data_IF_835366345954
#
_entry.id   IF_835366345954
#
_cell.length_a   1.000
_cell.length_b   1.000
_cell.length_c   1.000
_cell.angle_alpha   90.00
_cell.angle_beta   90.00
_cell.angle_gamma   90.00
#
_symmetry.space_group_name_H-M   'P 1'
#
loop_
_entity.id
_entity.type
_entity.pdbx_description
1 polymer ?
#
# COMPACT_ATOMS: atom_id res chain seq x y z
N UNK A 1 -8.85 16.85 -9.28
CA UNK A 1 -8.10 15.65 -8.55
C UNK A 1 -7.26 15.10 -9.44
N UNK A 2 -5.82 15.72 -9.16
CA UNK A 2 -4.41 14.87 -10.15
C UNK A 2 -3.77 14.38 -8.98
N UNK A 3 -4.10 13.10 -9.43
CA UNK A 3 -2.99 12.28 -8.44
C UNK A 3 -1.62 12.57 -8.85
N UNK A 4 -0.92 13.07 -7.94
CA UNK A 4 0.72 13.62 -8.24
C UNK A 4 1.26 12.50 -7.52
N UNK A 5 1.83 11.24 -8.25
CA UNK A 5 2.15 10.24 -7.88
C UNK A 5 4.11 11.05 -7.50
N UNK A 6 3.73 10.26 -5.79
CA UNK A 6 5.14 11.44 -5.74
C UNK A 6 5.99 10.10 -5.16
N UNK A 7 6.98 9.64 -6.01
CA UNK A 7 8.04 8.50 -6.55
C UNK A 7 8.87 9.48 -5.03
N UNK A 8 8.88 7.85 -4.00
CA UNK A 8 9.18 7.97 -2.28
C UNK A 8 10.79 7.09 -2.74
N UNK A 9 11.85 7.64 -2.60
CA UNK A 9 13.05 6.32 -2.71
C UNK A 9 12.91 5.36 -1.43
N UNK A 10 12.38 4.47 -1.10
CA UNK A 10 12.53 3.41 -0.03
C UNK A 10 12.83 2.10 -0.72
N UNK A 11 14.32 1.87 -0.30
CA UNK A 11 14.90 0.97 -0.96
C UNK A 11 14.52 -0.40 -0.33
N UNK A 12 14.33 -0.31 1.10
CA UNK A 12 13.55 -1.76 1.61
C UNK A 12 12.22 -1.66 1.11
N UNK A 13 11.45 -0.64 0.92
CA UNK A 13 9.96 -0.85 0.65
C UNK A 13 10.02 -1.62 -0.61
N UNK A 14 11.00 -1.25 -1.61
CA UNK A 14 10.77 -1.80 -2.78
C UNK A 14 11.68 -3.60 -3.16
N UNK A 15 12.64 -3.72 -2.10
CA UNK A 15 13.09 -5.24 -1.80
C UNK A 15 11.84 -6.22 -1.00
N UNK A 16 10.81 -5.61 -0.46
CA UNK A 16 9.79 -6.29 0.79
C UNK A 16 8.53 -6.65 -0.59
N UNK A 17 8.22 -5.42 -1.76
CA UNK A 17 7.74 -5.56 -2.41
C UNK A 17 7.72 -6.43 -3.40
N UNK A 18 9.36 -6.81 -4.12
CA UNK A 18 10.02 -7.47 -4.77
C UNK A 18 9.46 -9.29 -4.51
N UNK A 19 9.64 -9.14 -3.32
CA UNK A 19 9.77 -10.60 -2.31
C UNK A 19 8.35 -11.09 -2.63
N UNK A 20 7.31 -10.08 -2.19
CA UNK A 20 5.99 -10.40 -2.12
C UNK A 20 5.00 -10.91 -3.57
N UNK A 21 6.00 -9.86 -4.86
CA UNK A 21 5.34 -10.53 -5.85
C UNK A 21 5.97 -11.86 -6.01
N UNK A 22 7.69 -11.98 -5.98
CA UNK A 22 8.00 -13.75 -5.98
C UNK A 22 7.21 -14.65 -5.89
N UNK A 23 6.56 -14.18 -4.07
CA UNK A 23 5.98 -15.50 -3.73
C UNK A 23 4.78 -15.45 -4.17
N UNK A 24 4.07 -14.76 -4.69
CA UNK A 24 3.00 -14.46 -4.98
C UNK A 24 2.65 -15.35 -6.77
N UNK A 25 3.95 -14.82 -7.43
CA UNK A 25 3.89 -15.72 -8.61
C UNK A 25 4.40 -16.84 -8.55
N UNK A 26 5.25 -17.53 -7.66
CA UNK A 26 5.71 -18.60 -7.15
C UNK A 26 4.32 -19.73 -6.55
N UNK A 27 3.55 -18.66 -5.99
CA UNK A 27 2.27 -19.62 -5.16
C UNK A 27 1.21 -19.66 -6.35
N UNK A 28 1.09 -18.59 -7.57
CA UNK A 28 -0.09 -18.31 -8.44
C UNK A 28 0.01 -19.26 -9.87
N UNK A 29 1.84 -19.65 -9.77
CA UNK A 29 2.24 -20.21 -11.27
C UNK A 29 2.93 -22.28 -11.03
N UNK A 30 3.17 -22.13 -9.58
CA UNK A 30 4.19 -22.97 -9.84
C UNK A 30 2.99 -24.05 -8.76
N UNK A 31 2.81 -23.73 -7.87
CA UNK A 31 1.99 -24.72 -7.00
C UNK A 31 0.67 -25.17 -7.50
N UNK A 32 0.34 -24.36 -8.23
CA UNK A 32 -1.38 -24.84 -9.33
C UNK A 32 -0.64 -26.13 -10.09
N UNK A 33 0.54 -25.76 -10.66
CA UNK A 33 0.63 -27.23 -11.22
C UNK A 33 1.38 -28.23 -11.02
N UNK A 34 2.00 -28.09 -9.65
CA UNK A 34 2.66 -29.33 -8.84
C UNK A 34 1.18 -29.86 -8.02
N UNK A 35 0.81 -29.20 -7.13
CA UNK A 35 -0.37 -29.96 -6.35
C UNK A 35 -2.35 -29.53 -6.99
N UNK A 36 -2.39 -28.61 -7.41
CA UNK A 36 -4.01 -28.39 -7.39
C UNK A 36 -4.18 -28.88 -9.39
N UNK A 37 -3.62 -28.96 -9.86
CA UNK A 37 -3.79 -29.25 -11.24
C UNK A 37 -3.39 -31.31 -11.04
N UNK A 38 -2.80 -31.72 -10.46
CA UNK A 38 -3.13 -33.08 -10.23
C UNK A 38 -4.49 -33.90 -9.29
N UNK A 39 -4.69 -33.28 -8.68
CA UNK A 39 -5.64 -33.35 -7.79
C UNK A 39 -7.30 -33.01 -7.86
N UNK A 40 -6.95 -32.34 -8.86
CA UNK A 40 -7.97 -31.88 -10.56
C UNK A 40 -8.73 -33.02 -10.91
N UNK A 41 -7.08 -33.85 -12.03
CA UNK A 41 -7.05 -34.85 -12.34
C UNK A 41 -7.50 -36.32 -11.98
N UNK A 42 -7.18 -36.36 -10.99
CA UNK A 42 -7.81 -37.07 -10.02
C UNK A 42 -9.04 -37.31 -9.52
N UNK A 43 -9.63 -36.35 -9.72
CA UNK A 43 -11.30 -35.68 -8.99
C UNK A 43 -11.33 -35.82 -7.52
N UNK A 44 -10.16 -35.43 -7.20
CA UNK A 44 -10.26 -34.62 -5.66
C UNK A 44 -10.35 -33.34 -5.14
N UNK A 45 -10.29 -32.79 -6.28
CA UNK A 45 -10.76 -31.56 -6.00
C UNK A 45 -12.00 -30.68 -7.46
N UNK A 46 -12.81 -29.65 -7.11
CA UNK A 46 -13.41 -29.43 -7.82
C UNK A 46 -13.04 -28.09 -8.78
N UNK A 47 -13.53 -28.39 -10.04
CA UNK A 47 -13.56 -26.82 -10.96
C UNK A 47 -13.86 -25.76 -10.37
N UNK A 48 -14.64 -25.69 -9.62
CA UNK A 48 -15.07 -24.32 -8.84
C UNK A 48 -13.93 -23.94 -7.64
N UNK A 49 -13.52 -24.72 -7.06
CA UNK A 49 -12.18 -24.55 -5.68
C UNK A 49 -10.99 -24.09 -6.69
N UNK A 50 -10.54 -24.47 -8.28
CA UNK A 50 -9.82 -23.78 -8.78
C UNK A 50 -9.92 -22.40 -9.30
N UNK A 51 -11.52 -22.19 -9.78
CA UNK A 51 -11.41 -20.66 -9.84
C UNK A 51 -11.68 -20.11 -8.78
N UNK A 52 -11.94 -20.25 -7.58
CA UNK A 52 -11.90 -19.45 -6.03
C UNK A 52 -10.56 -19.60 -5.76
N UNK A 53 -9.85 -20.32 -5.97
CA UNK A 53 -8.22 -20.17 -5.53
C UNK A 53 -7.83 -18.31 -7.03
N UNK A 54 -8.25 -18.82 -8.22
CA UNK A 54 -7.58 -17.57 -8.69
C UNK A 54 -8.64 -16.84 -8.89
N UNK A 55 -9.40 -16.33 -8.18
CA UNK A 55 -10.49 -15.37 -8.01
C UNK A 55 -9.71 -14.70 -6.38
N UNK A 56 -9.59 -15.32 -5.69
CA UNK A 56 -9.10 -14.74 -4.46
C UNK A 56 -7.54 -14.18 -4.40
N UNK A 57 -6.40 -15.40 -5.47
CA UNK A 57 -5.17 -14.90 -5.69
C UNK A 57 -5.11 -13.52 -6.55
N UNK A 58 -6.41 -12.96 -7.40
CA UNK A 58 -6.12 -11.53 -7.89
C UNK A 58 -6.64 -10.43 -7.36
N UNK A 59 -7.88 -10.85 -6.12
CA UNK A 59 -7.94 -10.07 -5.29
C UNK A 59 -7.00 -9.88 -4.42
N UNK A 60 -6.06 -10.48 -3.83
CA UNK A 60 -4.99 -10.21 -3.18
C UNK A 60 -4.18 -9.40 -3.34
N UNK A 61 -3.78 -9.67 -4.76
CA UNK A 61 -2.60 -8.88 -5.56
C UNK A 61 -3.86 -7.07 -5.91
N UNK A 62 -4.69 -6.86 -5.93
CA UNK A 62 -5.21 -5.78 -6.50
C UNK A 62 -5.29 -5.14 -5.19
N UNK A 63 -5.94 -5.67 -4.25
CA UNK A 63 -5.78 -4.95 -2.96
C UNK A 63 -4.72 -4.61 -2.60
N UNK A 64 -3.35 -5.06 -2.67
CA UNK A 64 -1.71 -5.17 -2.26
C UNK A 64 -1.60 -3.39 -3.30
N UNK A 65 -2.09 -3.68 -4.63
CA UNK A 65 -1.35 -2.89 -5.57
C UNK A 65 -2.03 -1.38 -4.99
N UNK A 66 -4.01 -1.81 -4.93
CA UNK A 66 -3.91 -0.47 -4.17
C UNK A 66 -4.50 0.01 -3.13
N UNK A 67 -3.56 -0.30 -2.12
CA UNK A 67 -2.93 0.02 -1.14
C UNK A 67 -1.32 0.54 -1.23
N UNK A 68 -0.70 0.21 -2.15
CA UNK A 68 0.81 0.59 -2.62
C UNK A 68 0.74 1.74 -3.45
N UNK A 69 -0.19 2.05 -4.32
CA UNK A 69 -0.30 3.12 -5.12
C UNK A 69 -1.43 4.07 -4.65
N UNK A 70 -2.27 4.18 -3.56
CA UNK A 70 -2.77 5.29 -2.95
C UNK A 70 -1.56 6.09 -2.48
N UNK A 71 -2.88 7.84 -2.71
CA UNK A 71 -1.97 9.06 -2.23
C UNK A 71 -2.09 8.44 -0.22
N UNK A 72 -0.90 9.12 0.14
CA UNK A 72 -0.98 8.50 1.47
C UNK A 72 -1.85 9.57 2.04
N UNK A 73 -2.34 10.59 1.87
CA UNK A 73 -2.75 11.56 2.15
C UNK A 73 -1.51 12.70 2.59
N UNK A 74 -0.90 13.12 1.90
CA UNK A 74 0.16 14.39 1.32
C UNK A 74 -0.15 15.70 1.87
N UNK A 75 -0.15 16.38 2.81
CA UNK A 75 -0.94 17.31 3.02
C UNK A 75 -0.12 18.61 2.24
N UNK A 76 -0.89 20.05 1.74
CA UNK A 76 -0.08 21.20 0.94
C UNK A 76 0.39 22.21 1.83
N UNK A 77 2.06 22.09 0.99
CA UNK A 77 2.47 23.02 1.57
C UNK A 77 2.07 24.17 2.42
N UNK A 78 1.24 25.16 1.85
CA UNK A 78 0.30 26.26 2.30
C UNK A 78 -1.12 25.51 2.57
N UNK A 79 -1.57 25.58 4.01
CA UNK A 79 -2.69 25.15 3.91
C UNK A 79 -3.35 26.00 4.58
N UNK A 80 -4.40 26.49 3.58
CA UNK A 80 -5.51 27.76 4.45
C UNK A 80 -5.95 27.20 5.72
N UNK A 81 -5.46 27.63 7.10
CA UNK A 81 -5.85 27.77 8.17
C UNK A 81 -7.34 28.42 8.59
N UNK A 82 -8.51 28.03 8.55
CA UNK A 82 -9.65 29.22 9.17
C UNK A 82 -9.37 29.49 10.59
N UNK A 83 -9.68 30.31 11.23
CA UNK A 83 -9.83 31.12 12.16
C UNK A 83 -9.77 30.02 13.28
N UNK A 84 -11.36 29.71 13.56
CA UNK A 84 -11.71 28.40 13.80
C UNK A 84 -11.28 27.43 14.50
N UNK A 85 -10.55 27.00 13.60
CA UNK A 85 -9.94 25.74 13.58
C UNK A 85 -8.29 25.95 13.83
N UNK A 86 -7.74 26.81 13.83
CA UNK A 86 -6.20 27.04 14.49
C UNK A 86 -5.72 26.05 16.03
N UNK A 87 -6.44 26.32 16.56
CA UNK A 87 -6.02 25.14 18.08
C UNK A 87 -5.77 23.90 17.44
N UNK A 88 -6.30 23.40 16.35
CA UNK A 88 -6.61 21.90 15.92
C UNK A 88 -5.06 22.00 14.95
N UNK A 89 -3.93 22.69 15.15
CA UNK A 89 -3.59 22.40 14.12
C UNK A 89 -1.93 22.68 15.12
N UNK A 90 -0.57 22.39 14.71
CA UNK A 90 0.66 22.11 15.19
C UNK A 90 1.98 22.30 14.18
N UNK A 91 2.89 23.31 14.40
CA UNK A 91 3.91 23.74 13.82
C UNK A 91 4.52 22.28 13.79
N UNK A 92 4.68 21.58 12.46
CA UNK A 92 5.60 20.61 11.91
C UNK A 92 7.14 21.62 11.82
N UNK A 93 8.25 21.14 12.74
CA UNK A 93 9.63 21.57 12.70
C UNK A 93 10.76 21.27 11.44
N UNK A 94 9.89 19.83 10.67
CA UNK A 94 10.93 19.45 9.93
C UNK A 94 10.39 19.55 8.22
N UNK A 95 9.19 20.30 8.19
CA UNK A 95 8.71 20.59 7.15
C UNK A 95 8.76 21.92 6.77
N UNK A 96 8.51 23.12 8.05
CA UNK A 96 8.35 23.95 8.89
C UNK A 96 6.71 24.38 8.21
N UNK A 97 5.73 23.72 8.19
CA UNK A 97 4.11 24.32 7.60
C UNK A 97 3.19 24.08 9.21
N UNK A 98 2.47 24.48 9.29
CA UNK A 98 1.21 24.12 10.16
C UNK A 98 0.53 22.62 9.55
N UNK A 99 0.28 21.46 10.50
CA UNK A 99 -0.60 20.33 10.35
C UNK A 99 -1.55 20.60 11.44
N UNK A 100 -2.39 19.64 10.73
CA UNK A 100 -3.79 19.30 11.63
C UNK A 100 -3.43 18.47 12.74
N UNK A 101 -4.36 18.41 13.88
CA UNK A 101 -4.21 17.12 14.90
C UNK A 101 -3.80 15.98 14.56
N UNK A 102 -2.97 15.00 14.85
CA UNK A 102 -3.69 13.39 13.82
C UNK A 102 -2.67 13.67 13.01
N UNK A 103 -1.75 14.52 12.29
CA UNK A 103 -0.60 14.22 11.04
C UNK A 103 0.86 14.42 11.59
N UNK A 104 0.97 13.56 11.14
CA UNK A 104 2.42 13.08 11.49
C UNK A 104 3.62 13.85 10.47
N UNK A 105 5.20 13.27 10.26
CA UNK A 105 5.81 13.77 9.55
C UNK A 105 6.42 12.79 9.72
N UNK A 106 6.27 11.51 8.41
CA UNK A 106 6.84 10.67 7.67
C UNK A 106 8.77 10.89 7.05
N UNK A 107 9.15 10.80 7.97
CA UNK A 107 10.95 10.75 7.70
C UNK A 107 11.68 10.06 6.62
N UNK A 108 10.51 9.04 5.97
CA UNK A 108 10.76 7.91 4.67
C UNK A 108 10.44 8.85 3.39
N UNK A 109 8.99 9.34 3.66
CA UNK A 109 8.48 10.02 2.75
C UNK A 109 8.99 11.41 2.74
N UNK A 110 9.20 11.96 3.75
CA UNK A 110 10.17 13.26 3.37
C UNK A 110 8.82 14.96 3.76
N UNK A 111 7.67 14.35 3.90
CA UNK A 111 6.47 15.56 3.69
C UNK A 111 5.46 14.72 5.18
N UNK A 112 4.59 15.97 5.42
CA UNK A 112 3.60 15.53 6.32
C UNK A 112 2.35 14.52 5.87
N UNK A 113 1.48 13.90 6.70
CA UNK A 113 0.82 12.79 6.02
C UNK A 113 0.06 12.79 7.03
N UNK A 114 -1.72 13.58 6.49
CA UNK A 114 -2.66 13.79 7.31
C UNK A 114 -3.19 12.57 8.07
N UNK A 115 -3.29 12.08 8.99
CA UNK A 115 -3.65 10.84 10.02
C UNK A 115 -3.05 9.59 9.94
N UNK A 116 -2.14 9.90 9.88
CA UNK A 116 -0.61 8.89 9.43
C UNK A 116 -0.90 8.19 10.54
N UNK A 117 -0.89 6.34 10.56
CA UNK A 117 -0.46 5.49 11.32
C UNK A 117 0.69 5.43 11.27
N UNK A 118 1.48 4.45 10.38
CA UNK A 118 2.67 4.30 9.99
C UNK A 118 3.50 4.11 8.84
N UNK A 119 4.46 4.29 8.57
CA UNK A 119 5.10 3.44 7.01
C UNK A 119 5.60 2.55 6.89
N UNK A 120 4.53 1.56 6.04
CA UNK A 120 4.53 0.29 5.89
C UNK A 120 5.42 -0.38 5.20
N UNK A 121 6.63 -0.43 5.32
CA UNK A 121 7.34 -1.57 4.64
C UNK A 121 7.20 -2.06 3.18
N UNK A 122 6.41 -3.12 3.69
CA UNK A 122 5.90 -4.37 2.79
C UNK A 122 4.68 -3.73 1.90
N UNK A 123 4.26 -1.87 1.98
CA UNK A 123 3.59 -1.41 0.64
C UNK A 123 4.68 -0.33 -0.09
N UNK A 124 4.55 -0.39 -1.29
CA UNK A 124 4.89 0.38 -2.28
C UNK A 124 5.07 2.10 -1.20
N UNK A 125 5.79 2.58 -1.30
CA UNK A 125 5.84 4.05 -1.17
C UNK A 125 5.59 4.99 -1.98
N UNK A 126 4.28 6.07 -1.77
CA UNK A 126 3.51 6.80 -3.03
C UNK A 126 3.20 7.96 -2.28
#
# INVERSE_FOLDING_TARGET
MGRRIHFVVDPQGWFCMGLIIFVWLYNTIFIPKVILFPHYEEGHISVMAILCYYFCSLFCIASLLRASVADPGKLPENPKIPITEREYWELCNKCNMMRPKRSHHCSRCGHCVRRMDHHCPWTLPA
#
